data_IF_531694652730
#
_entry.id   IF_531694652730
#
_cell.length_a   1.000
_cell.length_b   1.000
_cell.length_c   1.000
_cell.angle_alpha   90.00
_cell.angle_beta   90.00
_cell.angle_gamma   90.00
#
_symmetry.space_group_name_H-M   'P 1'
#
loop_
_entity.id
_entity.type
_entity.pdbx_description
1 polymer ?
#
# COMPACT_ATOMS: atom_id res chain seq x y z
N UNK A 1 -8.58 20.55 -3.95
CA UNK A 1 -8.74 20.27 -2.74
C UNK A 1 -8.12 20.44 -1.64
N UNK A 2 -9.30 21.16 -0.74
CA UNK A 2 -8.36 21.70 1.09
C UNK A 2 -7.78 20.51 1.91
N UNK A 3 -7.03 20.52 1.72
CA UNK A 3 -5.83 19.61 2.95
C UNK A 3 -6.69 19.78 4.18
N UNK A 4 -7.12 18.96 4.54
CA UNK A 4 -8.06 18.78 6.50
C UNK A 4 -7.02 19.26 7.32
N UNK A 5 -5.54 18.44 6.67
CA UNK A 5 -4.28 18.97 7.80
C UNK A 5 -4.21 20.04 7.72
N UNK A 6 -4.39 21.27 6.90
CA UNK A 6 -3.92 22.34 6.77
C UNK A 6 -5.10 23.49 7.58
N UNK A 7 -6.02 23.42 7.71
CA UNK A 7 -7.01 23.88 8.48
C UNK A 7 -6.61 24.17 9.99
N UNK A 8 -6.46 25.26 10.48
CA UNK A 8 -6.53 25.28 11.74
C UNK A 8 -8.00 25.34 12.45
N UNK A 9 -8.08 24.70 13.08
CA UNK A 9 -9.61 23.92 13.78
C UNK A 9 -9.54 25.07 15.31
N UNK A 10 -8.67 25.39 16.17
CA UNK A 10 -8.86 26.06 17.17
C UNK A 10 -8.81 27.69 16.84
N UNK A 11 -9.04 28.06 15.45
CA UNK A 11 -8.95 29.44 14.90
C UNK A 11 -10.35 29.77 14.69
N UNK A 12 -11.48 28.50 14.29
CA UNK A 12 -12.72 28.11 13.39
C UNK A 12 -13.51 28.16 14.83
N UNK A 13 -13.02 27.23 15.96
CA UNK A 13 -13.57 27.26 16.63
C UNK A 13 -13.90 28.84 17.86
N UNK A 14 -12.58 29.19 17.96
CA UNK A 14 -12.90 30.22 18.91
C UNK A 14 -13.60 31.50 17.90
N UNK A 15 -14.08 31.35 16.56
CA UNK A 15 -14.87 32.49 15.69
C UNK A 15 -16.10 32.13 15.52
N UNK A 16 -16.49 30.34 16.22
CA UNK A 16 -17.95 30.41 16.50
C UNK A 16 -18.66 30.39 17.76
N UNK A 17 -17.38 30.32 18.94
CA UNK A 17 -17.78 30.48 19.80
C UNK A 17 -17.88 32.11 20.48
N UNK A 18 -17.06 32.71 19.48
CA UNK A 18 -17.59 34.24 19.32
C UNK A 18 -18.43 34.43 19.08
N UNK A 19 -19.40 34.07 17.84
CA UNK A 19 -20.44 34.31 17.36
C UNK A 19 -21.69 33.87 18.66
N UNK A 20 -22.10 32.60 19.02
CA UNK A 20 -22.18 31.83 20.22
C UNK A 20 -22.81 32.96 21.55
N UNK A 21 -21.74 33.02 22.09
CA UNK A 21 -21.08 34.61 22.65
C UNK A 21 -22.45 35.60 22.65
N UNK A 22 -22.03 35.92 21.36
CA UNK A 22 -22.78 36.97 21.19
C UNK A 22 -24.52 36.96 20.80
N UNK A 23 -24.63 35.78 20.66
CA UNK A 23 -26.17 35.15 20.37
C UNK A 23 -26.86 35.31 21.55
N UNK A 24 -26.10 34.53 22.85
CA UNK A 24 -26.14 34.22 24.30
C UNK A 24 -26.59 35.81 24.77
N UNK A 25 -25.71 36.75 24.20
CA UNK A 25 -25.73 37.89 25.60
C UNK A 25 -26.68 38.57 24.84
N UNK A 26 -27.12 38.48 23.76
CA UNK A 26 -28.18 39.37 22.83
C UNK A 26 -30.01 38.55 23.41
N UNK A 27 -29.75 37.37 23.64
CA UNK A 27 -30.79 36.08 24.17
C UNK A 27 -31.00 36.85 25.23
N UNK A 28 -30.12 36.85 26.57
CA UNK A 28 -30.29 37.43 27.64
C UNK A 28 -30.63 38.37 28.41
N UNK A 29 -30.69 39.38 27.14
CA UNK A 29 -31.36 41.25 26.92
C UNK A 29 -32.43 41.00 26.43
N UNK A 30 -33.23 40.31 25.66
CA UNK A 30 -34.20 39.91 25.26
C UNK A 30 -34.26 40.10 23.46
N UNK A 31 -33.08 40.95 22.68
CA UNK A 31 -32.82 41.94 21.75
C UNK A 31 -33.17 40.18 20.49
N UNK A 32 -34.47 40.03 20.27
CA UNK A 32 -34.62 38.91 19.63
C UNK A 32 -34.66 39.43 17.88
N UNK A 33 -34.40 40.29 17.78
CA UNK A 33 -34.28 41.28 16.34
C UNK A 33 -32.55 40.88 16.35
N UNK A 34 -31.49 40.93 17.24
CA UNK A 34 -30.25 40.69 16.90
C UNK A 34 -30.23 39.18 17.53
N UNK A 35 -30.67 38.55 17.61
CA UNK A 35 -30.49 36.81 18.18
C UNK A 35 -30.36 36.10 16.76
N UNK A 36 -32.36 36.96 16.00
CA UNK A 36 -32.49 36.38 14.90
C UNK A 36 -31.35 36.83 13.73
N UNK A 37 -30.47 38.31 13.94
CA UNK A 37 -29.52 38.33 13.01
C UNK A 37 -28.49 37.55 13.03
N UNK A 38 -27.79 37.18 14.13
CA UNK A 38 -26.43 36.80 14.55
C UNK A 38 -26.92 35.28 14.24
N UNK A 39 -27.67 34.29 14.52
CA UNK A 39 -28.21 33.16 14.08
C UNK A 39 -28.24 33.08 12.75
N UNK A 40 -28.90 33.73 11.56
CA UNK A 40 -28.55 34.16 10.12
C UNK A 40 -27.25 34.16 9.73
N UNK A 41 -26.31 34.76 10.56
CA UNK A 41 -24.81 34.93 10.29
C UNK A 41 -24.25 33.88 10.81
N UNK A 42 -24.60 32.98 11.56
CA UNK A 42 -23.66 32.11 12.25
C UNK A 42 -23.94 30.66 11.15
N UNK A 43 -25.25 30.56 10.47
CA UNK A 43 -25.78 29.35 9.63
C UNK A 43 -24.97 29.50 8.35
N UNK A 44 -24.72 30.93 7.73
CA UNK A 44 -23.98 31.18 6.83
C UNK A 44 -22.20 30.90 6.68
N UNK A 45 -22.23 31.15 8.19
CA UNK A 45 -20.47 31.05 8.45
C UNK A 45 -19.75 29.79 8.17
N UNK A 46 -18.81 30.38 7.34
CA UNK A 46 -17.81 29.40 7.16
C UNK A 46 -17.22 28.44 7.93
N UNK A 47 -16.75 28.91 9.20
CA UNK A 47 -16.51 28.29 10.16
C UNK A 47 -17.60 27.56 10.74
N UNK A 48 -18.77 28.04 11.04
CA UNK A 48 -19.55 27.09 11.54
C UNK A 48 -20.11 25.86 10.70
N UNK A 49 -19.92 26.04 9.08
CA UNK A 49 -20.07 24.90 7.93
C UNK A 49 -19.26 23.70 8.25
N UNK A 50 -17.77 24.41 8.22
CA UNK A 50 -16.76 23.31 8.72
C UNK A 50 -16.38 22.72 9.90
N UNK A 51 -16.86 23.57 11.34
CA UNK A 51 -17.21 22.64 12.19
C UNK A 51 -18.66 21.58 12.17
N UNK A 52 -19.04 21.79 11.76
CA UNK A 52 -20.64 20.82 11.77
C UNK A 52 -20.07 19.90 10.71
N UNK A 53 -19.64 19.96 9.55
CA UNK A 53 -19.14 18.91 8.68
C UNK A 53 -17.98 17.90 9.36
N UNK A 54 -17.28 18.39 9.99
CA UNK A 54 -16.40 17.83 11.06
C UNK A 54 -16.45 17.02 11.66
N UNK A 55 -18.11 17.41 12.40
CA UNK A 55 -18.09 16.87 13.87
C UNK A 55 -19.37 15.26 12.66
N UNK A 56 -20.07 15.52 11.92
CA UNK A 56 -20.50 14.78 11.17
C UNK A 56 -19.90 13.53 10.82
N UNK A 57 -18.52 14.06 10.14
CA UNK A 57 -17.50 13.11 9.68
C UNK A 57 -16.88 12.08 10.85
N UNK A 58 -16.95 12.94 11.62
CA UNK A 58 -16.23 12.08 13.20
C UNK A 58 -17.44 10.83 13.50
N UNK A 59 -18.52 11.44 14.05
CA UNK A 59 -19.37 10.58 14.14
C UNK A 59 -19.86 9.56 13.40
N UNK A 60 -19.40 9.56 12.29
CA UNK A 60 -19.56 8.86 10.69
C UNK A 60 -18.86 8.00 10.73
N UNK A 61 -17.25 8.20 11.12
CA UNK A 61 -15.81 6.97 10.95
C UNK A 61 -16.26 6.36 11.94
N UNK A 62 -16.82 6.72 13.55
CA UNK A 62 -17.06 6.41 14.73
C UNK A 62 -17.63 5.31 14.57
N UNK A 63 -19.40 5.08 13.59
CA UNK A 63 -20.14 3.83 13.52
C UNK A 63 -19.46 3.42 12.14
N UNK A 64 -18.53 3.58 11.38
CA UNK A 64 -18.11 2.83 10.54
C UNK A 64 -17.14 1.75 11.25
N UNK A 65 -15.83 2.16 12.30
CA UNK A 65 -15.60 1.52 13.21
C UNK A 65 -16.03 0.53 13.79
N UNK A 66 -17.28 1.25 14.79
CA UNK A 66 -18.15 -0.09 15.53
C UNK A 66 -18.44 -1.28 14.35
N UNK A 67 -19.00 -0.64 13.47
CA UNK A 67 -19.35 -1.65 12.72
C UNK A 67 -18.39 -2.71 12.07
N UNK A 68 -17.27 -2.32 11.75
CA UNK A 68 -15.69 -3.05 11.55
C UNK A 68 -15.32 -4.08 12.66
N UNK A 69 -15.56 -3.05 14.40
CA UNK A 69 -15.05 -4.29 15.10
C UNK A 69 -16.21 -5.25 15.31
N UNK A 70 -17.42 -5.20 15.06
CA UNK A 70 -18.55 -6.12 15.18
C UNK A 70 -18.12 -7.51 13.90
N UNK A 71 -17.68 -7.04 12.63
CA UNK A 71 -17.45 -7.83 11.49
C UNK A 71 -16.58 -8.70 11.41
N UNK A 72 -15.33 -7.91 11.86
CA UNK A 72 -13.65 -8.16 11.51
C UNK A 72 -13.54 -9.22 11.92
N UNK A 73 -13.73 -9.84 13.43
CA UNK A 73 -13.77 -11.35 14.42
C UNK A 73 -15.09 -12.48 13.59
N UNK A 74 -15.66 -12.02 13.34
CA UNK A 74 -17.05 -12.97 12.58
C UNK A 74 -16.59 -13.16 11.15
N UNK A 75 -15.97 -12.44 10.19
CA UNK A 75 -15.60 -13.06 9.19
C UNK A 75 -13.84 -13.31 9.44
N UNK A 76 -12.67 -12.91 10.09
CA UNK A 76 -11.98 -13.47 10.26
C UNK A 76 -11.64 -14.79 10.75
N UNK A 77 -12.46 -15.43 11.18
CA UNK A 77 -12.47 -16.75 11.11
C UNK A 77 -13.74 -17.53 10.34
N UNK A 78 -14.11 -16.58 9.16
CA UNK A 78 -14.23 -17.43 8.09
C UNK A 78 -13.97 -17.48 6.48
N UNK A 79 -12.72 -16.62 6.84
CA UNK A 79 -11.92 -15.89 5.79
C UNK A 79 -10.80 -17.17 5.16
N UNK A 80 -10.50 -17.01 4.16
CA UNK A 80 -9.39 -18.11 3.77
C UNK A 80 -8.24 -17.74 3.92
N UNK A 81 -7.25 -18.95 4.16
CA UNK A 81 -5.90 -19.15 4.49
C UNK A 81 -5.16 -17.98 3.43
N UNK A 82 -5.33 -18.24 2.24
CA UNK A 82 -4.52 -17.57 1.51
C UNK A 82 -5.00 -16.26 0.71
N UNK A 83 -5.85 -15.29 1.59
CA UNK A 83 -6.47 -14.24 1.60
C UNK A 83 -5.54 -13.22 2.77
N UNK A 84 -5.02 -12.24 2.03
CA UNK A 84 -3.58 -11.48 3.05
C UNK A 84 -4.27 -9.80 2.99
N UNK A 85 -4.19 -9.61 1.85
CA UNK A 85 -4.56 -8.06 1.95
C UNK A 85 -5.47 -7.56 3.10
N UNK A 86 -5.09 -6.24 3.53
CA UNK A 86 -6.47 -5.66 4.79
C UNK A 86 -6.57 -6.23 5.94
N UNK A 87 -6.31 -7.39 6.46
CA UNK A 87 -6.45 -8.18 7.78
C UNK A 87 -5.41 -7.88 8.74
N UNK A 88 -5.86 -8.17 10.11
CA UNK A 88 -5.47 -7.91 11.22
C UNK A 88 -4.11 -9.04 11.61
N UNK A 89 -2.95 -8.82 11.97
CA UNK A 89 -1.92 -9.57 11.63
C UNK A 89 -1.45 -9.97 10.49
N UNK A 90 -1.80 -9.79 9.53
CA UNK A 90 -0.88 -9.77 7.93
C UNK A 90 -0.13 -9.10 7.57
N UNK A 91 0.80 -9.55 7.22
CA UNK A 91 1.50 -8.56 6.35
C UNK A 91 1.58 -8.65 4.94
N UNK A 92 2.72 -7.79 4.23
CA UNK A 92 2.94 -7.52 2.70
C UNK A 92 3.60 -8.53 2.17
N UNK A 93 4.26 -9.21 3.11
CA UNK A 93 5.79 -10.35 3.13
C UNK A 93 4.71 -11.70 3.11
N UNK A 94 3.88 -11.94 3.95
CA UNK A 94 3.38 -13.00 4.16
C UNK A 94 2.41 -13.66 2.79
N UNK A 95 1.74 -13.18 1.49
CA UNK A 95 1.41 -13.88 0.54
C UNK A 95 2.89 -13.81 -0.27
N UNK A 96 3.85 -13.23 -0.39
CA UNK A 96 5.04 -14.00 -0.46
C UNK A 96 5.96 -14.92 -0.28
N UNK A 97 6.17 -14.80 0.88
CA UNK A 97 6.37 -15.83 2.12
C UNK A 97 5.47 -17.81 1.59
N UNK A 98 4.12 -17.15 1.19
CA UNK A 98 3.14 -18.66 0.85
C UNK A 98 3.59 -18.63 -0.85
N UNK A 99 3.79 -17.36 -1.70
CA UNK A 99 3.65 -18.11 -3.27
C UNK A 99 5.68 -19.00 -3.04
N UNK A 100 6.32 -18.20 -2.33
CA UNK A 100 7.82 -18.88 -2.20
C UNK A 100 7.23 -20.66 -1.79
N UNK A 101 6.49 -20.86 -1.01
CA UNK A 101 6.41 -22.56 -0.38
C UNK A 101 5.50 -22.85 -1.33
N UNK A 102 4.34 -22.43 -2.05
CA UNK A 102 3.58 -23.10 -3.06
C UNK A 102 4.70 -23.44 -4.30
N UNK A 103 5.62 -22.68 -4.69
CA UNK A 103 6.51 -22.99 -5.69
C UNK A 103 8.15 -24.08 -4.77
N UNK A 104 7.63 -24.25 -4.08
CA UNK A 104 9.27 -25.61 -2.98
C UNK A 104 9.15 -26.47 -3.87
N UNK A 105 7.82 -27.30 -4.46
CA UNK A 105 8.10 -28.73 -5.07
C UNK A 105 8.25 -28.76 -6.68
N UNK A 106 7.95 -27.37 -7.24
CA UNK A 106 8.58 -27.63 -8.46
C UNK A 106 8.66 -26.57 -9.20
N UNK A 107 8.31 -25.62 -10.33
CA UNK A 107 8.01 -24.87 -11.41
C UNK A 107 6.72 -24.88 -11.40
N UNK A 108 6.05 -23.91 -12.08
CA UNK A 108 4.69 -23.41 -11.76
C UNK A 108 4.10 -23.23 -13.20
N UNK A 109 2.83 -23.31 -13.92
CA UNK A 109 2.40 -22.01 -14.37
C UNK A 109 1.76 -20.69 -13.43
N UNK A 110 1.97 -19.46 -13.54
CA UNK A 110 1.57 -18.93 -12.50
C UNK A 110 0.28 -17.37 -13.61
N UNK A 111 -0.72 -17.47 -13.00
CA UNK A 111 -1.51 -16.14 -13.40
C UNK A 111 -1.25 -15.58 -12.48
N UNK A 112 -0.55 -14.17 -13.03
CA UNK A 112 -0.98 -12.98 -11.82
C UNK A 112 -1.70 -11.71 -12.68
N UNK A 113 -2.78 -11.88 -12.11
CA UNK A 113 -4.10 -11.05 -12.23
C UNK A 113 -4.30 -9.73 -11.41
N UNK A 114 -4.96 -8.57 -11.73
CA UNK A 114 -5.51 -7.75 -10.89
C UNK A 114 -7.03 -7.40 -11.36
N UNK A 115 -7.75 -6.79 -10.31
CA UNK A 115 -9.31 -6.67 -10.69
C UNK A 115 -9.39 -5.55 -11.45
N UNK A 116 -10.40 -5.48 -12.68
CA UNK A 116 -10.60 -4.40 -13.32
C UNK A 116 -10.75 -2.72 -12.73
N UNK A 117 -10.56 -1.99 -13.18
CA UNK A 117 -10.78 -0.58 -13.10
C UNK A 117 -12.15 0.01 -13.00
N UNK A 118 -12.78 -0.41 -13.81
CA UNK A 118 -14.09 0.25 -14.10
C UNK A 118 -14.91 -1.50 -14.10
N UNK A 119 -15.67 -1.03 -12.91
CA UNK A 119 -17.06 -2.55 -12.32
C UNK A 119 -18.31 -1.26 -12.58
N UNK A 120 -19.06 -1.71 -13.60
CA UNK A 120 -20.67 -1.01 -13.18
C UNK A 120 -20.72 -1.55 -11.74
N UNK A 121 -21.55 -0.95 -10.87
CA UNK A 121 -21.80 -0.67 -9.67
C UNK A 121 -22.00 -2.38 -9.13
N UNK A 122 -21.25 -2.50 -7.86
CA UNK A 122 -20.89 -3.69 -7.29
C UNK A 122 -22.55 -3.93 -6.80
N UNK A 123 -22.88 -5.61 -7.06
CA UNK A 123 -24.34 -5.78 -6.53
C UNK A 123 -24.43 -5.81 -5.03
N UNK A 124 -24.99 -4.86 -4.34
CA UNK A 124 -24.48 -4.68 -3.37
C UNK A 124 -25.97 -5.41 -2.70
N UNK A 125 -26.41 -5.68 -2.98
CA UNK A 125 -27.47 -6.77 -2.44
C UNK A 125 -27.13 -8.13 -2.31
N UNK A 126 -26.54 -8.65 -3.06
CA UNK A 126 -25.46 -10.12 -3.60
C UNK A 126 -24.11 -9.79 -2.51
N UNK A 127 -23.70 -8.41 -1.84
CA UNK A 127 -22.85 -8.61 -0.71
C UNK A 127 -23.67 -8.18 0.24
N UNK A 128 -24.41 -7.82 0.15
CA UNK A 128 -25.06 -7.82 2.00
C UNK A 128 -25.82 -9.46 2.27
N UNK A 129 -26.32 -10.24 1.12
CA UNK A 129 -26.66 -11.40 1.17
C UNK A 129 -25.53 -12.51 1.91
N UNK A 130 -24.44 -12.00 1.22
CA UNK A 130 -23.59 -13.00 1.97
C UNK A 130 -22.60 -12.20 2.88
N UNK A 131 -22.95 -11.07 3.78
CA UNK A 131 -22.19 -10.46 4.42
C UNK A 131 -23.47 -11.56 6.45
N UNK A 132 -24.58 -11.66 5.15
CA UNK A 132 -25.86 -12.33 6.33
C UNK A 132 -26.02 -11.74 7.89
N UNK A 133 -26.16 -10.52 7.90
CA UNK A 133 -26.08 -9.83 9.23
C UNK A 133 -27.30 -9.41 9.83
N UNK A 134 -27.79 -9.12 10.80
CA UNK A 134 -29.11 -8.79 11.96
C UNK A 134 -29.60 -7.37 10.68
N UNK A 135 -30.98 -7.18 11.18
CA UNK A 135 -31.89 -5.88 10.03
C UNK A 135 -30.71 -4.65 10.18
N UNK A 136 -30.69 -4.10 11.30
CA UNK A 136 -30.71 -3.06 11.77
C UNK A 136 -28.88 -2.95 11.60
N UNK A 137 -27.85 -3.42 11.50
CA UNK A 137 -26.83 -3.65 10.46
C UNK A 137 -26.86 -3.60 9.07
N UNK A 138 -27.43 -4.69 8.67
CA UNK A 138 -27.59 -4.50 7.00
C UNK A 138 -28.19 -3.44 6.67
N UNK A 139 -28.84 -2.91 7.13
CA UNK A 139 -29.70 -1.51 6.99
C UNK A 139 -28.90 -0.36 7.01
N UNK A 140 -27.98 -0.15 7.86
CA UNK A 140 -26.53 0.49 8.29
C UNK A 140 -25.53 0.73 6.94
N UNK A 141 -25.19 -0.59 6.57
CA UNK A 141 -24.00 -1.00 5.43
C UNK A 141 -24.86 -0.55 4.18
N UNK A 142 -26.45 -0.92 3.94
CA UNK A 142 -26.62 -0.42 2.99
C UNK A 142 -27.31 1.44 2.47
N UNK A 143 -27.19 1.63 3.87
CA UNK A 143 -27.45 3.42 3.65
C UNK A 143 -25.93 3.67 3.22
N UNK A 144 -25.28 3.67 3.62
CA UNK A 144 -23.67 4.06 3.37
C UNK A 144 -22.94 3.76 2.06
N UNK A 145 -23.40 2.88 1.12
CA UNK A 145 -23.35 1.89 0.54
C UNK A 145 -23.97 2.93 -0.83
N UNK A 146 -25.24 2.90 -0.17
CA UNK A 146 -26.12 3.80 -1.27
C UNK A 146 -25.90 5.57 -1.44
N UNK A 147 -25.63 6.04 0.01
CA UNK A 147 -24.63 7.46 0.06
C UNK A 147 -23.15 7.48 -0.99
N UNK A 148 -22.87 6.52 -1.45
CA UNK A 148 -21.55 6.45 -1.86
C UNK A 148 -20.32 6.80 -1.30
N UNK A 149 -20.55 6.64 0.53
CA UNK A 149 -19.59 6.42 1.35
C UNK A 149 -18.64 5.49 0.91
N UNK A 150 -19.09 4.15 0.85
CA UNK A 150 -18.32 3.12 0.53
C UNK A 150 -17.75 3.17 -0.55
N UNK A 151 -16.87 3.61 -1.32
CA UNK A 151 -16.10 3.65 -2.36
C UNK A 151 -15.37 2.64 -2.35
N UNK A 152 -16.31 1.44 -2.89
CA UNK A 152 -15.55 -0.14 -3.10
C UNK A 152 -14.52 -0.21 -4.03
N UNK A 153 -14.98 0.51 -5.51
CA UNK A 153 -14.09 0.74 -6.78
C UNK A 153 -12.45 1.27 -6.13
N UNK A 154 -12.39 2.45 -5.26
CA UNK A 154 -11.36 2.99 -5.21
C UNK A 154 -10.04 2.50 -4.36
N UNK A 155 -10.87 1.25 -3.64
CA UNK A 155 -10.28 0.91 -2.74
C UNK A 155 -9.66 -0.82 -3.58
N UNK A 156 -10.61 -1.39 -4.49
CA UNK A 156 -10.12 -2.48 -5.55
C UNK A 156 -8.77 -1.88 -6.60
N UNK A 157 -8.87 -0.91 -6.57
CA UNK A 157 -7.94 -0.01 -7.48
C UNK A 157 -6.60 0.04 -6.29
N UNK A 158 -6.36 -0.20 -5.04
CA UNK A 158 -5.12 0.73 -4.87
C UNK A 158 -4.88 1.97 -5.08
N UNK A 159 -5.47 2.58 -5.19
CA UNK A 159 -5.84 4.11 -5.41
C UNK A 159 -5.89 4.41 -3.54
N UNK A 160 -4.56 4.42 -2.58
CA UNK A 160 -5.31 5.05 -1.75
C UNK A 160 -5.40 6.61 -1.65
N UNK A 161 -6.53 6.72 -1.85
CA UNK A 161 -7.19 8.35 -1.66
C UNK A 161 -7.46 8.09 -0.39
N UNK A 162 -6.44 8.56 0.23
CA UNK A 162 -6.68 8.87 1.53
C UNK A 162 -7.97 9.92 1.55
N UNK A 163 -9.35 9.71 1.19
CA UNK A 163 -10.78 9.84 1.99
C UNK A 163 -10.75 8.96 3.18
N UNK A 164 -10.28 10.12 3.93
CA UNK A 164 -10.06 9.42 5.34
C UNK A 164 -11.54 8.97 6.05
N UNK A 165 -12.29 8.38 5.40
CA UNK A 165 -14.12 8.50 5.79
C UNK A 165 -14.53 7.18 4.79
N UNK A 166 -13.51 6.07 4.15
CA UNK A 166 -14.21 4.08 4.45
C UNK A 166 -13.67 3.01 5.23
N UNK A 167 -13.66 3.55 6.48
CA UNK A 167 -12.73 2.26 7.21
C UNK A 167 -13.07 1.09 6.95
N UNK A 168 -14.54 0.78 6.75
CA UNK A 168 -15.32 -0.34 6.34
C UNK A 168 -14.69 -1.29 4.73
N UNK A 169 -14.98 0.01 4.03
CA UNK A 169 -14.66 -0.73 2.47
C UNK A 169 -13.59 -1.37 2.40
N UNK A 170 -12.61 -1.93 3.31
CA UNK A 170 -11.60 -2.71 3.05
C UNK A 170 -11.75 -4.38 3.48
N UNK A 171 -12.48 -4.45 4.23
CA UNK A 171 -13.11 -5.26 4.94
C UNK A 171 -14.28 -6.05 3.83
N UNK A 172 -15.06 -4.68 3.21
CA UNK A 172 -16.18 -5.41 2.89
C UNK A 172 -15.84 -6.01 1.11
N UNK A 173 -14.38 -5.13 0.86
CA UNK A 173 -14.06 -6.33 -0.50
C UNK A 173 -13.63 -7.50 -0.29
N UNK A 174 -13.12 -7.50 1.08
CA UNK A 174 -12.59 -9.15 1.59
C UNK A 174 -13.49 -9.94 1.71
N UNK A 175 -14.96 -9.78 2.14
CA UNK A 175 -15.76 -9.94 2.32
C UNK A 175 -16.27 -10.59 0.56
N UNK A 176 -16.73 -9.39 -0.08
CA UNK A 176 -16.96 -9.68 -1.57
C UNK A 176 -16.30 -10.78 -2.10
N UNK A 177 -14.79 -10.80 -1.96
CA UNK A 177 -13.91 -11.72 -3.41
C UNK A 177 -13.71 -13.15 -1.90
N UNK A 178 -13.91 -13.29 -0.55
CA UNK A 178 -14.16 -14.56 -0.45
C UNK A 178 -15.15 -15.64 -1.05
N UNK A 179 -14.03 -17.13 -0.97
CA UNK A 179 -15.03 -18.07 -1.70
C UNK A 179 -14.13 -17.87 -3.05
N UNK A 180 -13.35 -17.43 -3.72
CA UNK A 180 -12.31 -17.49 -4.85
C UNK A 180 -11.65 -18.84 -4.77
N UNK A 181 -10.90 -18.87 -3.54
CA UNK A 181 -10.11 -20.03 -3.08
C UNK A 181 -10.77 -20.99 -3.70
N UNK A 182 -11.70 -21.34 -2.37
CA UNK A 182 -12.48 -22.40 -2.27
C UNK A 182 -12.96 -23.30 -3.59
N UNK A 183 -13.61 -22.19 -4.64
CA UNK A 183 -13.81 -22.44 -5.72
C UNK A 183 -12.98 -23.46 -6.40
N UNK A 184 -11.64 -22.75 -6.32
CA UNK A 184 -10.46 -23.30 -7.21
C UNK A 184 -10.13 -24.46 -6.58
N UNK A 185 -9.80 -24.60 -5.12
CA UNK A 185 -10.06 -26.08 -4.27
C UNK A 185 -10.90 -27.12 -4.98
N UNK A 186 -12.20 -26.76 -4.93
CA UNK A 186 -13.02 -27.57 -5.19
C UNK A 186 -13.10 -28.39 -6.70
N UNK A 187 -12.80 -27.37 -7.43
CA UNK A 187 -12.32 -27.71 -9.00
C UNK A 187 -10.91 -28.62 -8.66
N UNK A 188 -9.78 -28.43 -8.19
CA UNK A 188 -8.40 -29.17 -7.92
C UNK A 188 -9.20 -30.42 -7.51
N UNK A 189 -10.03 -30.56 -6.54
CA UNK A 189 -10.73 -31.86 -6.28
C UNK A 189 -10.96 -32.69 -6.84
N UNK A 190 -11.92 -32.04 -8.13
CA UNK A 190 -12.45 -32.60 -9.46
C UNK A 190 -11.73 -33.80 -10.20
N UNK A 191 -10.00 -33.40 -10.23
CA UNK A 191 -9.32 -33.74 -11.15
C UNK A 191 -9.01 -35.06 -10.87
N UNK A 192 -8.66 -36.20 -11.32
CA UNK A 192 -8.25 -37.43 -11.35
C UNK A 192 -7.00 -37.76 -11.26
N UNK A 193 -6.31 -37.88 -10.07
CA UNK A 193 -4.78 -38.04 -9.39
C UNK A 193 -4.29 -36.76 -9.54
N UNK A 194 -4.76 -36.19 -9.61
CA UNK A 194 -4.04 -34.28 -8.93
C UNK A 194 -3.26 -34.53 -7.47
N UNK A 195 -2.31 -34.52 -7.18
CA UNK A 195 -1.55 -34.61 -6.24
C UNK A 195 -1.11 -33.40 -5.44
N UNK A 196 -1.25 -32.14 -6.66
CA UNK A 196 -1.04 -30.87 -5.60
C UNK A 196 -2.22 -30.20 -5.30
N UNK A 197 -2.27 -29.37 -4.68
CA UNK A 197 -3.51 -28.63 -4.49
C UNK A 197 -3.04 -27.21 -5.85
N UNK A 198 -4.25 -26.73 -6.73
CA UNK A 198 -4.42 -26.17 -7.03
C UNK A 198 -3.98 -24.31 -5.88
N UNK A 199 -2.87 -23.69 -6.24
CA UNK A 199 -3.06 -22.59 -5.29
C UNK A 199 -3.80 -21.29 -5.51
N UNK A 200 -4.05 -20.35 -4.94
CA UNK A 200 -4.57 -19.15 -5.18
C UNK A 200 -4.08 -18.11 -4.03
N UNK A 201 -3.45 -17.27 -4.43
CA UNK A 201 -3.27 -16.40 -3.46
C UNK A 201 -3.28 -14.90 -3.74
N UNK A 202 -4.22 -14.59 -2.67
CA UNK A 202 -4.65 -12.74 -2.68
C UNK A 202 -4.08 -11.76 -1.54
N UNK A 203 -4.02 -10.53 -2.09
CA UNK A 203 -3.41 -9.42 -1.64
C UNK A 203 -4.64 -8.29 -2.08
N UNK A 204 -5.57 -8.02 -1.13
CA UNK A 204 -6.47 -6.87 -2.07
C UNK A 204 -7.36 -7.62 -3.09
N UNK A 205 -7.27 -6.92 -4.05
CA UNK A 205 -7.75 -6.66 -5.51
C UNK A 205 -6.80 -7.59 -6.59
N UNK A 206 -5.21 -7.83 -5.98
CA UNK A 206 -4.42 -8.58 -6.90
C UNK A 206 -4.24 -9.83 -6.49
N UNK A 207 -4.32 -11.04 -7.28
CA UNK A 207 -3.82 -12.31 -7.22
C UNK A 207 -3.28 -13.31 -7.72
N UNK A 208 -2.63 -14.41 -7.53
CA UNK A 208 -1.72 -15.06 -8.31
C UNK A 208 -2.31 -16.50 -8.02
N UNK A 209 -2.73 -17.26 -9.11
CA UNK A 209 -3.06 -18.66 -9.37
C UNK A 209 -1.83 -19.51 -9.23
N UNK A 210 -1.32 -20.22 -9.38
CA UNK A 210 -0.50 -21.01 -9.54
C UNK A 210 -0.64 -22.37 -9.47
N UNK A 211 -0.10 -23.47 -10.83
CA UNK A 211 -0.44 -24.69 -10.79
C UNK A 211 0.79 -25.26 -11.65
N UNK A 212 0.95 -26.84 -11.57
CA UNK A 212 1.82 -27.06 -12.35
C UNK A 212 1.25 -27.62 -14.07
N UNK A 213 0.17 -27.28 -14.37
CA UNK A 213 -0.12 -27.49 -15.46
C UNK A 213 -0.94 -26.16 -16.01
N UNK A 214 -0.76 -26.09 -17.08
CA UNK A 214 -1.24 -24.36 -17.69
C UNK A 214 -3.14 -24.88 -18.29
N UNK A 215 -3.22 -25.97 -19.20
CA UNK A 215 -4.79 -26.25 -18.69
C UNK A 215 -5.86 -25.81 -17.46
N UNK A 216 -5.30 -26.60 -16.40
CA UNK A 216 -5.60 -26.27 -14.82
C UNK A 216 -5.64 -24.72 -15.06
N UNK A 217 -4.95 -24.14 -14.62
CA UNK A 217 -4.90 -22.53 -14.34
C UNK A 217 -6.12 -21.80 -15.14
N UNK A 218 -5.96 -22.32 -16.30
CA UNK A 218 -6.81 -21.31 -17.60
C UNK A 218 -8.50 -22.10 -17.30
N UNK A 219 -8.17 -23.45 -16.84
CA UNK A 219 -10.18 -23.63 -16.47
C UNK A 219 -10.28 -23.04 -14.87
N UNK A 220 -9.49 -22.88 -13.95
CA UNK A 220 -9.67 -22.29 -12.94
C UNK A 220 -9.67 -20.59 -13.32
N UNK A 221 -9.34 -19.80 -14.28
CA UNK A 221 -9.52 -18.92 -14.73
C UNK A 221 -10.76 -18.11 -15.02
N UNK A 222 -11.37 -19.21 -15.73
CA UNK A 222 -12.74 -19.51 -16.44
C UNK A 222 -13.74 -19.31 -15.02
N UNK A 223 -13.51 -20.00 -14.15
CA UNK A 223 -14.42 -20.10 -12.72
C UNK A 223 -14.38 -19.09 -12.35
N UNK A 224 -13.25 -18.44 -11.83
CA UNK A 224 -13.35 -17.14 -11.38
C UNK A 224 -13.96 -16.15 -11.94
N UNK A 225 -13.46 -15.89 -13.12
CA UNK A 225 -14.33 -14.76 -14.00
C UNK A 225 -15.76 -15.14 -13.87
N UNK A 226 -16.40 -16.35 -14.10
CA UNK A 226 -17.59 -16.32 -13.78
C UNK A 226 -18.37 -16.36 -12.10
N UNK A 227 -17.46 -16.50 -11.12
CA UNK A 227 -17.75 -16.73 -9.78
C UNK A 227 -17.25 -14.68 -9.90
N UNK A 228 -16.59 -13.81 -10.58
CA UNK A 228 -16.68 -12.37 -10.07
C UNK A 228 -17.85 -11.89 -10.86
N UNK A 229 -18.08 -12.00 -12.03
CA UNK A 229 -19.42 -12.27 -12.96
C UNK A 229 -20.23 -11.73 -12.56
N UNK A 230 -20.58 -12.83 -11.49
CA UNK A 230 -22.09 -12.43 -10.17
C UNK A 230 -21.46 -11.75 -9.54
N UNK A 231 -20.96 -10.73 -9.58
CA UNK A 231 -20.70 -9.94 -8.46
C UNK A 231 -20.63 -8.67 -9.53
N UNK A 232 -20.60 -8.71 -10.73
CA UNK A 232 -20.20 -7.51 -11.46
C UNK A 232 -18.99 -6.84 -11.72
N UNK A 233 -17.91 -8.16 -11.14
CA UNK A 233 -16.50 -7.86 -10.88
C UNK A 233 -15.99 -8.55 -12.12
N UNK A 234 -14.83 -7.54 -13.00
CA UNK A 234 -14.45 -8.30 -14.12
C UNK A 234 -12.89 -8.21 -13.98
N UNK A 235 -12.15 -9.05 -14.02
CA UNK A 235 -10.66 -9.36 -14.24
C UNK A 235 -9.54 -8.25 -15.86
N UNK A 236 -8.82 -7.50 -15.11
CA UNK A 236 -8.33 -6.68 -15.85
C UNK A 236 -7.18 -7.58 -16.90
N UNK A 237 -7.89 -7.72 -18.52
CA UNK A 237 -7.34 -8.56 -19.03
C UNK A 237 -6.11 -7.79 -19.69
N UNK A 238 -5.96 -6.73 -19.46
CA UNK A 238 -4.40 -6.13 -20.04
C UNK A 238 -3.52 -6.31 -19.59
N UNK A 239 -3.69 -6.40 -17.99
CA UNK A 239 -3.08 -6.63 -16.79
C UNK A 239 -2.39 -8.04 -16.45
N UNK A 240 -3.60 -8.95 -16.88
CA UNK A 240 -3.13 -10.08 -17.09
C UNK A 240 -2.50 -10.66 -17.31
N UNK A 241 -1.48 -11.34 -16.81
CA UNK A 241 0.14 -12.07 -17.24
C UNK A 241 -0.16 -13.65 -16.54
N UNK A 242 -0.05 -14.24 -17.70
CA UNK A 242 -0.02 -15.82 -17.81
C UNK A 242 1.60 -16.19 -17.96
N UNK A 243 2.39 -16.71 -16.80
CA UNK A 243 3.87 -17.14 -17.63
C UNK A 243 4.09 -18.34 -17.02
N UNK A 244 5.49 -18.69 -16.72
CA UNK A 244 5.99 -19.98 -15.88
C UNK A 244 7.52 -19.49 -15.42
N UNK A 245 7.39 -20.14 -13.91
CA UNK A 245 8.26 -19.33 -13.10
C UNK A 245 9.17 -20.07 -13.46
N UNK A 246 10.06 -20.86 -14.11
CA UNK A 246 11.34 -20.79 -14.56
C UNK A 246 11.70 -21.26 -16.33
N UNK A 247 10.65 -22.11 -16.74
CA UNK A 247 10.79 -22.68 -18.05
C UNK A 247 10.37 -21.29 -19.12
N UNK A 248 10.99 -20.65 -19.93
CA UNK A 248 11.12 -19.64 -20.85
C UNK A 248 10.13 -20.83 -22.02
N UNK A 249 8.63 -19.31 -22.08
CA UNK A 249 7.65 -19.48 -23.34
C UNK A 249 7.84 -18.73 -23.95
N UNK A 250 6.71 -18.20 -24.22
CA UNK A 250 6.40 -16.68 -25.53
C UNK A 250 6.82 -15.39 -24.49
N UNK A 251 7.08 -15.70 -22.81
CA UNK A 251 7.09 -14.50 -22.28
C UNK A 251 8.49 -14.75 -21.08
N UNK A 252 9.13 -13.67 -20.95
CA UNK A 252 10.53 -14.10 -19.95
C UNK A 252 9.81 -15.16 -18.28
N UNK A 253 11.08 -15.87 -18.01
CA UNK A 253 10.23 -16.91 -16.88
C UNK A 253 10.44 -15.96 -15.69
N UNK A 254 9.41 -15.92 -14.51
CA UNK A 254 8.79 -15.15 -13.72
C UNK A 254 7.46 -14.07 -13.56
N UNK A 255 7.55 -13.65 -12.85
CA UNK A 255 6.06 -13.03 -12.58
C UNK A 255 5.97 -11.95 -11.93
N UNK A 256 5.35 -10.48 -12.69
CA UNK A 256 5.37 -9.90 -10.90
C UNK A 256 4.01 -9.72 -9.98
N UNK A 257 4.19 -10.20 -8.54
CA UNK A 257 3.52 -9.75 -7.86
C UNK A 257 3.33 -8.63 -6.72
N UNK A 258 2.26 -7.68 -6.84
CA UNK A 258 2.40 -6.94 -5.96
C UNK A 258 3.70 -5.80 -6.93
N UNK A 259 4.56 -5.23 -5.41
CA UNK A 259 5.80 -4.24 -6.33
C UNK A 259 7.09 -5.42 -5.79
N UNK A 260 7.01 -6.84 -6.12
CA UNK A 260 7.37 -8.07 -6.13
C UNK A 260 8.35 -8.60 -7.47
N UNK A 261 9.52 -9.06 -8.04
CA UNK A 261 9.63 -10.11 -9.38
C UNK A 261 9.99 -11.55 -8.50
N UNK A 262 9.37 -12.18 -8.91
CA UNK A 262 9.08 -13.68 -8.88
C UNK A 262 9.69 -14.45 -9.74
N UNK A 263 10.88 -14.71 -9.32
CA UNK A 263 11.08 -16.27 -10.61
C UNK A 263 12.35 -17.17 -10.02
N UNK A 264 11.97 -18.41 -10.83
CA UNK A 264 12.33 -19.62 -10.40
C UNK A 264 13.81 -19.93 -11.41
N UNK A 265 15.45 -20.32 -10.70
CA UNK A 265 16.58 -20.62 -11.37
C UNK A 265 16.55 -21.99 -11.11
N UNK A 266 16.87 -23.00 -12.14
CA UNK A 266 17.33 -24.25 -12.04
C UNK A 266 18.85 -24.25 -11.79
N UNK A 267 18.80 -25.19 -10.93
CA UNK A 267 19.89 -25.55 -10.01
C UNK A 267 20.32 -26.93 -10.26
N UNK A 268 21.44 -27.31 -11.19
CA UNK A 268 21.68 -28.53 -12.17
C UNK A 268 22.98 -28.82 -11.22
N UNK A 269 23.08 -29.68 -10.17
CA UNK A 269 24.27 -30.98 -9.47
C UNK A 269 24.04 -31.98 -10.49
N UNK A 270 25.21 -32.41 -10.55
CA UNK A 270 25.69 -33.22 -10.98
C UNK A 270 24.97 -34.88 -10.41
N UNK A 271 24.57 -34.85 -9.16
CA UNK A 271 24.60 -35.94 -8.70
C UNK A 271 22.82 -36.17 -7.75
N UNK A 272 21.80 -35.08 -8.16
CA UNK A 272 20.58 -35.25 -7.38
C UNK A 272 19.45 -34.32 -8.46
N UNK A 273 17.90 -34.85 -8.15
CA UNK A 273 17.07 -34.11 -8.92
C UNK A 273 17.00 -32.81 -9.02
N UNK A 274 16.44 -32.22 -10.59
CA UNK A 274 16.64 -30.60 -10.54
C UNK A 274 15.90 -30.27 -9.34
N UNK A 275 16.81 -29.11 -9.02
CA UNK A 275 15.97 -28.41 -8.01
C UNK A 275 16.32 -26.76 -8.72
N UNK A 276 15.05 -26.22 -7.39
CA UNK A 276 14.76 -24.46 -7.88
C UNK A 276 15.16 -23.91 -6.99
N UNK A 277 15.72 -22.91 -7.26
CA UNK A 277 16.17 -21.55 -6.57
C UNK A 277 15.00 -20.70 -6.73
N UNK A 278 14.17 -20.37 -5.86
CA UNK A 278 13.42 -18.87 -5.86
C UNK A 278 13.92 -17.58 -5.85
N UNK A 279 14.30 -16.58 -6.64
CA UNK A 279 14.51 -15.46 -6.38
C UNK A 279 13.18 -14.76 -5.75
N UNK A 280 13.53 -13.66 -5.12
CA UNK A 280 12.70 -12.47 -4.77
C UNK A 280 13.15 -11.13 -4.81
N UNK A 281 13.04 -10.22 -6.13
CA UNK A 281 13.48 -8.89 -5.80
C UNK A 281 12.35 -7.87 -6.46
N UNK A 282 12.86 -6.58 -5.82
CA UNK A 282 12.14 -5.55 -6.37
C UNK A 282 12.18 -5.21 -7.87
N UNK A 283 10.49 -4.78 -8.03
CA UNK A 283 10.20 -5.09 -9.61
C UNK A 283 10.64 -4.38 -10.43
N UNK A 284 10.87 -4.07 -11.55
CA UNK A 284 11.75 -2.65 -11.87
C UNK A 284 11.20 -1.24 -12.23
N UNK A 285 9.51 -1.64 -12.50
CA UNK A 285 9.01 -0.49 -11.99
C UNK A 285 8.82 0.12 -10.69
N UNK A 286 8.79 -0.90 -9.57
CA UNK A 286 9.34 -0.05 -8.26
C UNK A 286 10.73 0.36 -8.23
N UNK A 287 11.54 -0.19 -8.89
CA UNK A 287 12.73 0.74 -8.69
C UNK A 287 13.06 1.74 -9.58
N UNK A 288 12.66 1.77 -10.55
CA UNK A 288 12.15 3.17 -11.46
C UNK A 288 11.46 4.23 -10.74
N UNK A 289 10.50 4.12 -10.11
CA UNK A 289 9.57 5.02 -10.05
C UNK A 289 10.50 5.41 -8.05
N UNK A 290 10.39 4.70 -7.56
CA UNK A 290 11.79 5.33 -6.22
C UNK A 290 12.47 6.10 -6.98
N UNK A 291 13.99 5.60 -7.95
CA UNK A 291 14.85 5.92 -8.18
C UNK A 291 14.34 7.55 -8.71
N UNK A 292 13.02 7.69 -9.31
CA UNK A 292 12.76 8.81 -9.94
C UNK A 292 11.99 10.01 -9.11
N UNK A 293 11.36 8.97 -7.54
CA UNK A 293 11.38 9.89 -6.33
C UNK A 293 12.28 10.87 -5.86
N UNK A 294 13.47 9.92 -5.71
CA UNK A 294 14.66 10.24 -4.93
C UNK A 294 15.23 11.51 -6.21
N UNK A 295 15.31 10.94 -7.31
CA UNK A 295 15.95 12.14 -8.60
C UNK A 295 14.90 13.86 -8.64
N UNK A 296 13.63 13.54 -8.34
CA UNK A 296 12.80 14.77 -8.20
C UNK A 296 12.97 15.25 -7.12
N UNK A 297 13.47 14.56 -5.70
CA UNK A 297 13.39 15.28 -4.78
C UNK A 297 15.12 15.78 -4.81
N UNK A 298 16.36 15.26 -5.44
CA UNK A 298 17.31 15.94 -5.43
C UNK A 298 17.07 17.05 -6.64
N UNK A 299 16.30 17.08 -8.09
CA UNK A 299 16.25 18.32 -8.17
C UNK A 299 15.89 19.44 -8.20
N UNK A 300 14.78 19.43 -7.28
CA UNK A 300 13.80 20.15 -6.78
C UNK A 300 14.93 21.29 -5.39
N UNK A 301 16.28 20.78 -5.42
CA UNK A 301 17.23 21.21 -4.53
C UNK A 301 18.27 22.30 -5.16
N UNK A 302 18.22 22.19 -6.46
CA UNK A 302 19.04 22.70 -7.60
C UNK A 302 19.35 24.56 -7.31
N UNK A 303 18.53 25.25 -6.89
CA UNK A 303 18.15 26.35 -6.94
C UNK A 303 18.34 27.26 -5.42
N UNK A 304 18.85 26.75 -4.46
CA UNK A 304 19.39 27.03 -3.12
C UNK A 304 18.43 26.81 -1.90
N UNK A 305 18.50 25.35 -1.28
CA UNK A 305 18.29 24.68 -0.18
C UNK A 305 19.26 24.15 0.56
N UNK A 306 19.21 23.92 1.64
CA UNK A 306 20.34 23.73 2.89
C UNK A 306 20.88 22.22 2.36
N UNK A 307 21.78 21.96 2.59
CA UNK A 307 22.57 20.59 2.17
C UNK A 307 21.79 19.73 3.34
N UNK A 308 21.63 19.93 4.72
CA UNK A 308 20.82 19.53 5.78
C UNK A 308 19.40 19.22 5.36
N UNK A 309 18.23 20.32 4.97
CA UNK A 309 17.30 19.93 4.31
C UNK A 309 17.01 18.55 3.36
N UNK A 310 18.12 18.82 2.90
CA UNK A 310 18.51 17.17 1.76
C UNK A 310 18.36 15.80 2.14
N UNK A 311 19.50 15.89 2.93
CA UNK A 311 19.42 14.97 3.93
C UNK A 311 18.34 14.36 4.67
N UNK A 312 17.56 15.59 4.99
CA UNK A 312 16.42 15.26 6.32
C UNK A 312 15.19 15.03 5.04
N UNK A 313 15.21 15.29 4.19
CA UNK A 313 14.10 14.71 2.72
C UNK A 313 14.36 13.37 2.32
N UNK A 314 15.58 13.11 2.23
CA UNK A 314 15.98 12.15 1.28
C UNK A 314 16.28 10.21 2.52
N UNK A 315 16.61 10.78 3.74
CA UNK A 315 16.66 9.84 5.00
C UNK A 315 15.46 9.07 5.07
N UNK A 316 14.52 9.77 5.17
CA UNK A 316 13.02 9.01 5.16
C UNK A 316 12.62 8.09 3.94
N UNK A 317 12.48 8.59 2.79
CA UNK A 317 12.20 8.04 1.47
C UNK A 317 13.06 7.12 1.73
N UNK A 318 14.22 6.69 1.89
CA UNK A 318 15.49 5.78 1.74
C UNK A 318 14.85 4.69 2.37
N UNK A 319 14.78 5.13 4.17
CA UNK A 319 14.62 3.79 4.97
C UNK A 319 13.27 3.28 4.94
N UNK A 320 12.49 4.42 4.25
CA UNK A 320 11.14 3.24 4.08
C UNK A 320 11.39 2.00 3.07
N UNK A 321 11.75 2.53 2.05
CA UNK A 321 12.17 2.04 0.83
C UNK A 321 12.95 0.74 1.02
N UNK A 322 14.21 1.01 1.86
CA UNK A 322 15.32 -0.14 2.50
C UNK A 322 14.66 -1.12 3.17
N UNK A 323 13.44 -0.72 4.23
CA UNK A 323 12.49 -1.31 5.15
C UNK A 323 11.76 -2.61 4.51
N UNK A 324 10.80 -1.93 3.41
CA UNK A 324 10.18 -2.51 3.05
C UNK A 324 10.80 -3.77 1.67
N UNK A 325 12.06 -3.80 1.33
CA UNK A 325 12.70 -4.73 0.66
C UNK A 325 13.62 -5.36 1.32
N UNK A 326 14.31 -5.07 2.59
CA UNK A 326 15.43 -5.61 3.19
C UNK A 326 14.90 -7.12 3.00
N UNK A 327 13.72 -7.81 3.47
CA UNK A 327 13.68 -9.24 3.58
C UNK A 327 13.95 -9.90 2.37
N UNK A 328 13.98 -9.72 1.07
CA UNK A 328 14.26 -10.39 -0.11
C UNK A 328 15.28 -9.94 -0.78
N UNK A 329 15.72 -11.12 -1.78
CA UNK A 329 17.01 -10.57 -2.64
C UNK A 329 17.23 -9.37 -3.47
N UNK A 330 17.25 -8.01 -2.25
CA UNK A 330 17.63 -6.32 -2.71
C UNK A 330 18.97 -6.36 -2.41
N UNK A 331 19.65 -7.22 -1.87
CA UNK A 331 21.22 -6.61 -2.11
C UNK A 331 21.98 -5.99 -3.60
N UNK A 332 21.85 -6.50 -4.62
CA UNK A 332 22.15 -6.30 -5.85
C UNK A 332 21.64 -4.58 -6.53
N UNK A 333 19.96 -4.99 -6.09
CA UNK A 333 19.38 -4.19 -6.17
C UNK A 333 19.74 -2.23 -5.66
N UNK A 334 19.95 -2.60 -4.17
CA UNK A 334 20.35 -1.54 -3.33
C UNK A 334 21.86 -0.46 -3.70
N UNK A 335 22.68 -1.75 -4.34
CA UNK A 335 23.85 -1.24 -4.30
C UNK A 335 23.51 -0.43 -5.69
N UNK A 336 22.91 -0.52 -6.67
CA UNK A 336 22.68 -0.46 -7.77
C UNK A 336 21.94 1.44 -7.31
N UNK A 337 20.72 1.20 -6.39
CA UNK A 337 20.72 2.39 -6.67
C UNK A 337 21.32 3.48 -5.42
N UNK A 338 22.15 3.20 -4.65
CA UNK A 338 23.16 3.79 -4.49
C UNK A 338 24.09 4.60 -5.26
N UNK A 339 24.39 3.67 -6.37
CA UNK A 339 25.63 3.90 -7.41
C UNK A 339 24.88 5.18 -7.84
N UNK A 340 23.11 5.05 -8.59
CA UNK A 340 22.63 6.31 -9.80
C UNK A 340 22.74 6.85 -8.48
N UNK A 341 22.21 7.18 -7.44
CA UNK A 341 22.18 8.38 -6.37
C UNK A 341 23.22 9.43 -5.81
N UNK A 342 24.64 8.42 -6.16
CA UNK A 342 25.83 9.11 -5.62
C UNK A 342 25.92 9.96 -7.07
N UNK A 343 26.00 9.37 -8.02
CA UNK A 343 26.19 9.93 -9.42
C UNK A 343 25.38 11.14 -9.41
N UNK A 344 23.73 10.96 -9.41
CA UNK A 344 23.00 12.22 -9.47
C UNK A 344 23.28 12.67 -8.41
N UNK A 345 23.82 13.00 -6.99
CA UNK A 345 24.33 14.24 -5.85
C UNK A 345 25.67 14.85 -6.50
N UNK A 346 26.36 13.84 -6.98
CA UNK A 346 28.08 14.52 -8.14
C UNK A 346 27.62 15.26 -8.91
N UNK A 347 26.33 15.16 -9.64
CA UNK A 347 26.06 15.78 -10.60
C UNK A 347 25.54 17.31 -10.20
N UNK A 348 24.67 16.93 -8.88
CA UNK A 348 24.05 18.16 -8.27
C UNK A 348 25.01 19.42 -7.59
N UNK A 349 26.58 18.61 -7.21
CA UNK A 349 27.50 19.18 -6.48
C UNK A 349 28.03 20.05 -7.33
N UNK A 350 28.48 19.38 -8.59
CA UNK A 350 29.36 20.01 -9.57
C UNK A 350 27.96 21.05 -10.28
N UNK A 351 27.21 20.85 -10.42
CA UNK A 351 26.56 22.25 -10.88
C UNK A 351 26.60 23.40 -9.69
N UNK A 352 26.69 22.99 -8.98
CA UNK A 352 26.82 23.95 -7.99
C UNK A 352 28.37 24.74 -7.48
N UNK A 353 29.17 24.10 -8.41
CA UNK A 353 30.99 24.41 -7.83
C UNK A 353 31.20 24.18 -9.11
N UNK A 354 31.28 24.95 -9.87
CA UNK A 354 31.71 25.14 -11.62
C UNK A 354 33.06 25.70 -11.65
N UNK A 355 33.57 26.34 -10.50
CA UNK A 355 34.75 27.41 -10.22
C UNK A 355 35.27 26.70 -8.94
N UNK A 356 35.42 25.45 -8.53
CA UNK A 356 36.18 24.63 -7.43
C UNK A 356 36.74 23.21 -7.91
N UNK A 357 37.79 22.88 -7.94
CA UNK A 357 38.15 21.67 -8.18
C UNK A 357 37.28 20.57 -7.60
N UNK A 358 37.74 19.16 -7.66
CA UNK A 358 37.12 18.22 -7.32
C UNK A 358 36.87 17.78 -5.80
N UNK A 359 38.36 18.11 -5.48
CA UNK A 359 39.14 17.89 -4.43
C UNK A 359 38.36 18.44 -3.29
N UNK A 360 38.29 19.98 -3.50
CA UNK A 360 37.32 20.42 -2.48
C UNK A 360 35.93 20.88 -2.34
N UNK A 361 35.36 20.56 -2.98
CA UNK A 361 33.87 20.08 -3.14
C UNK A 361 33.56 18.79 -2.51
N UNK A 362 34.21 18.01 -2.67
CA UNK A 362 34.49 15.86 -1.89
C UNK A 362 34.41 16.16 -0.89
N UNK A 363 35.71 17.17 -0.32
CA UNK A 363 35.80 17.37 1.34
C UNK A 363 34.81 17.91 1.91
N UNK A 364 34.12 19.03 1.19
CA UNK A 364 33.24 19.56 2.07
C UNK A 364 31.73 18.79 1.84
N UNK A 365 31.33 18.21 0.87
CA UNK A 365 30.21 17.47 0.80
C UNK A 365 29.88 15.79 1.43
N UNK A 366 31.11 15.27 0.85
CA UNK A 366 31.66 14.68 1.46
C UNK A 366 32.72 13.93 2.23
N UNK A 367 32.20 12.54 3.35
CA UNK A 367 33.23 12.65 4.08
C UNK A 367 33.08 10.70 4.51
N UNK A 368 33.60 10.29 5.92
CA UNK A 368 33.59 8.47 5.94
C UNK A 368 33.03 8.86 7.12
N UNK A 369 31.81 7.39 7.37
CA UNK A 369 31.48 6.62 8.33
C UNK A 369 31.37 5.35 8.20
N UNK A 370 31.70 4.79 9.80
CA UNK A 370 31.90 3.37 9.76
C UNK A 370 32.44 2.77 8.78
N UNK A 371 33.60 2.75 8.45
CA UNK A 371 34.67 2.73 7.41
C UNK A 371 34.24 2.85 5.72
N UNK A 372 33.12 3.39 6.02
CA UNK A 372 32.86 3.51 4.40
C UNK A 372 33.03 4.99 4.26
N UNK A 373 33.65 5.30 3.17
CA UNK A 373 34.55 6.22 2.44
C UNK A 373 33.26 6.99 1.32
N UNK A 374 33.04 8.32 1.15
CA UNK A 374 32.30 9.07 0.12
C UNK A 374 31.08 9.19 0.81
N UNK A 375 30.75 9.35 1.79
CA UNK A 375 29.36 9.38 2.06
C UNK A 375 28.65 10.77 2.52
N UNK A 376 27.92 10.98 1.54
CA UNK A 376 27.16 12.69 1.51
C UNK A 376 26.90 12.83 3.05
N UNK A 377 27.29 13.87 3.39
CA UNK A 377 27.05 14.78 4.81
C UNK A 377 27.38 16.43 4.79
N UNK A 378 25.92 16.47 5.90
CA UNK A 378 25.99 17.88 6.04
C UNK A 378 26.20 18.16 7.74
N UNK A 379 26.47 19.81 8.04
CA UNK A 379 26.46 19.83 9.59
C UNK A 379 25.01 20.54 9.79
N UNK A 380 24.78 19.71 11.09
CA UNK A 380 23.80 20.41 12.58
C UNK A 380 24.58 20.62 13.77
N UNK A 381 24.52 22.30 13.90
CA UNK A 381 25.47 22.52 14.94
C UNK A 381 26.77 21.91 14.96
N UNK A 382 27.66 21.90 14.30
CA UNK A 382 28.58 21.02 14.37
C UNK A 382 28.78 19.42 14.45
N UNK A 383 27.51 19.03 14.04
CA UNK A 383 27.42 17.90 14.64
C UNK A 383 27.35 17.20 12.90
N UNK A 384 27.81 16.42 12.42
CA UNK A 384 27.88 15.79 10.84
C UNK A 384 27.23 14.51 10.80
N UNK A 385 25.93 15.13 9.97
CA UNK A 385 24.65 14.47 9.52
C UNK A 385 24.82 13.99 8.18
N UNK A 386 24.73 12.56 8.10
CA UNK A 386 25.32 11.91 6.84
C UNK A 386 23.84 11.04 6.44
N UNK A 387 23.81 11.19 4.89
CA UNK A 387 23.00 10.66 4.12
C UNK A 387 22.96 8.60 4.43
N UNK A 388 21.57 8.21 4.46
CA UNK A 388 21.58 7.13 4.69
C UNK A 388 21.54 5.97 3.23
N UNK A 389 22.28 4.88 2.93
CA UNK A 389 22.44 4.20 1.59
C UNK A 389 21.68 3.35 2.03
N UNK A 390 21.12 2.70 1.04
CA UNK A 390 19.77 1.33 0.56
C UNK A 390 20.88 0.40 0.86
N UNK A 391 22.52 0.10 0.58
CA UNK A 391 22.86 -1.13 1.24
C UNK A 391 22.76 -1.24 2.57
N UNK A 392 23.40 -0.09 3.15
CA UNK A 392 23.79 -0.52 4.77
C UNK A 392 22.29 -0.83 5.64
N UNK A 393 21.44 -0.86 5.02
CA UNK A 393 19.90 -1.92 5.81
C UNK A 393 20.36 -3.34 5.59
N UNK A 394 21.38 -3.90 4.85
CA UNK A 394 21.80 -5.36 5.02
C UNK A 394 22.74 -5.80 5.87
N UNK A 395 23.54 -4.71 6.17
CA UNK A 395 24.55 -4.95 7.10
C UNK A 395 24.30 -4.69 8.63
N UNK A 396 23.10 -3.84 8.65
CA UNK A 396 22.47 -3.85 10.28
C UNK A 396 21.92 -5.19 10.35
N UNK A 397 20.63 -6.21 9.57
CA UNK A 397 20.40 -7.31 9.59
C UNK A 397 21.39 -8.24 10.16
N UNK A 398 23.02 -7.64 9.95
CA UNK A 398 23.70 -9.27 10.64
C UNK A 398 24.08 -9.11 12.31
N UNK A 399 23.66 -8.27 12.80
CA UNK A 399 23.99 -7.43 14.47
C UNK A 399 22.55 -7.37 14.66
N UNK A 400 21.20 -7.19 14.07
CA UNK A 400 20.02 -7.52 14.83
C UNK A 400 19.35 -8.60 14.57
N UNK A 401 19.10 -9.77 15.34
CA UNK A 401 18.47 -10.81 16.28
C UNK A 401 17.23 -9.98 17.26
N UNK A 402 17.31 -8.51 16.84
CA UNK A 402 16.30 -7.69 18.50
C UNK A 402 15.43 -7.00 17.66
N UNK A 403 15.35 -6.75 16.59
CA UNK A 403 14.41 -5.69 15.94
C UNK A 403 12.73 -6.64 15.58
N UNK A 404 11.92 -6.86 16.80
CA UNK A 404 10.52 -7.01 17.28
C UNK A 404 9.71 -6.55 15.95
N UNK A 405 8.98 -7.01 15.27
CA UNK A 405 7.75 -6.83 15.36
C UNK A 405 6.84 -5.73 15.10
N UNK A 406 7.29 -4.31 15.65
CA UNK A 406 6.87 -3.16 15.26
C UNK A 406 6.76 -1.79 14.69
N UNK A 407 7.29 -1.94 13.66
CA UNK A 407 6.99 -1.13 12.60
C UNK A 407 6.23 -2.15 11.17
N UNK A 408 4.97 -2.41 11.12
CA UNK A 408 3.98 -2.27 10.11
C UNK A 408 3.54 -0.57 10.44
N UNK A 409 3.44 0.08 9.12
CA UNK A 409 2.38 1.05 9.67
C UNK A 409 0.97 0.91 10.73
N UNK A 410 0.98 1.17 11.65
CA UNK A 410 -0.52 0.88 11.94
C UNK A 410 -1.39 1.36 10.82
N UNK A 411 -2.23 0.80 10.06
CA UNK A 411 -3.15 0.83 9.31
C UNK A 411 -4.13 1.47 10.03
N UNK A 412 -3.92 2.13 11.48
CA UNK A 412 -5.23 2.33 12.31
C UNK A 412 -4.91 3.96 12.45
N UNK A 413 -4.12 4.72 12.17
CA UNK A 413 -4.00 5.81 12.60
C UNK A 413 -3.97 7.09 11.48
#
# INVERSE_FOLDING_TARGET
MVVWTQINWRKLEKAVYKLQKRIYQASSRGDVKVVRKLQKTLLNSWSAKMLAIRQVRIDYQAQQLLIKLALEPEWEAKFEPHSYGFRPGKTYMDPIVAIKEAMRYGSKYVISANLAQHFEQIDYEKLLSKINTFPKLRRQIRVGIKLGVYNLNSWLLNQEITHPGSLLSPLLVNIALHGMEKIVREYGKTIPGKKEEITLIRHGSEFALLDSELDVIIKAKILIEKFLGDLSIQINLDQTLISHTWKKGAKPPGFNFLDFNIRQYGITTHSQPQRYETFIQPSQKAIKTHYGELAQEIDKFKSCQSQLDLIKRLNPIITRWSNYYFPVNSAKTFQKLDHLMTLKLIAWVKARHNHKSTKQWVEKYFGSQDQANWVFRAFEESQPVYLIYHHGFLNAGKQCDTYTKTSTPNWYS
#
